data_IF_412667953323
#
_entry.id   IF_412667953323
#
_cell.length_a   1.000
_cell.length_b   1.000
_cell.length_c   1.000
_cell.angle_alpha   90.00
_cell.angle_beta   90.00
_cell.angle_gamma   90.00
#
_symmetry.space_group_name_H-M   'P 1'
#
loop_
_entity.id
_entity.type
_entity.pdbx_description
1 polymer ?
#
# COMPACT_ATOMS: atom_id res chain seq x y z
N UNK A 1 25.26 -4.75 -11.33
CA UNK A 1 25.89 -3.77 -9.53
C UNK A 1 24.41 -3.20 -9.32
N UNK A 2 24.18 -3.67 -7.94
CA UNK A 2 22.79 -2.36 -7.49
C UNK A 2 23.65 -1.05 -7.48
N UNK A 3 22.32 -0.12 -7.98
CA UNK A 3 22.84 1.28 -7.35
C UNK A 3 22.68 1.67 -6.51
N UNK A 4 23.62 2.34 -6.13
CA UNK A 4 24.31 3.38 -4.85
C UNK A 4 22.61 3.80 -4.27
N UNK A 5 22.34 3.66 -3.00
CA UNK A 5 21.23 4.18 -2.59
C UNK A 5 20.97 5.46 -1.76
N UNK A 6 22.08 6.42 -1.84
CA UNK A 6 21.85 7.69 -2.18
C UNK A 6 21.65 8.18 -3.34
N UNK A 7 21.64 7.87 -4.29
CA UNK A 7 21.59 8.15 -5.61
C UNK A 7 20.38 7.87 -6.15
N UNK A 8 19.65 6.71 -5.71
CA UNK A 8 18.38 5.75 -5.55
C UNK A 8 17.70 7.46 -5.52
N UNK A 9 17.47 7.28 -4.01
CA UNK A 9 16.98 8.53 -3.12
C UNK A 9 16.86 9.94 -3.68
N UNK A 10 18.04 10.32 -4.14
CA UNK A 10 18.21 12.04 -4.91
C UNK A 10 17.75 12.01 -6.22
N UNK A 11 17.62 10.52 -7.14
CA UNK A 11 17.05 11.01 -8.16
C UNK A 11 15.41 10.63 -7.91
N UNK A 12 15.00 9.78 -7.13
CA UNK A 12 13.81 9.53 -7.41
C UNK A 12 12.94 11.20 -6.11
N UNK A 13 13.73 11.89 -5.81
CA UNK A 13 13.32 13.03 -5.36
C UNK A 13 13.41 14.09 -6.55
N UNK A 14 14.12 14.24 -7.53
CA UNK A 14 14.00 15.15 -8.19
C UNK A 14 12.75 14.25 -9.19
N UNK A 15 12.73 13.38 -9.14
CA UNK A 15 11.58 13.20 -9.70
C UNK A 15 10.16 13.49 -9.48
N UNK A 16 10.12 13.19 -8.11
CA UNK A 16 9.14 13.62 -7.27
C UNK A 16 9.04 15.13 -7.53
N UNK A 17 10.20 15.47 -6.67
CA UNK A 17 9.85 17.31 -6.92
C UNK A 17 9.67 18.42 -8.33
N UNK A 18 9.58 17.23 -9.43
CA UNK A 18 8.87 17.70 -10.84
C UNK A 18 7.55 18.30 -10.66
N UNK A 19 6.54 17.17 -9.92
CA UNK A 19 5.11 17.24 -10.00
C UNK A 19 4.92 18.25 -8.49
N UNK A 20 4.27 19.46 -8.66
CA UNK A 20 4.04 20.71 -7.72
C UNK A 20 2.79 20.57 -7.18
N UNK A 21 2.08 19.97 -7.93
CA UNK A 21 0.49 20.29 -8.17
C UNK A 21 -0.27 18.99 -7.46
N UNK A 22 0.16 17.91 -6.75
CA UNK A 22 -0.49 16.87 -5.88
C UNK A 22 0.52 16.25 -5.39
N UNK A 23 0.04 15.07 -4.79
CA UNK A 23 0.36 13.95 -3.77
C UNK A 23 1.51 13.05 -5.03
N UNK A 24 2.39 12.44 -4.80
CA UNK A 24 2.67 11.19 -5.58
C UNK A 24 2.59 10.27 -4.89
N UNK A 25 2.87 9.21 -5.82
CA UNK A 25 2.26 7.86 -4.98
C UNK A 25 3.32 6.49 -6.30
N UNK A 26 3.88 6.11 -5.03
CA UNK A 26 4.71 4.99 -5.68
C UNK A 26 4.56 4.07 -5.32
N UNK A 27 4.69 2.76 -6.61
CA UNK A 27 4.07 1.24 -6.45
C UNK A 27 5.42 0.81 -6.51
N UNK A 28 5.52 -0.51 -5.77
CA UNK A 28 6.25 -1.53 -5.67
C UNK A 28 5.69 -2.71 -5.19
N UNK A 29 5.35 -3.78 -6.63
CA UNK A 29 4.99 -5.03 -5.57
C UNK A 29 6.30 -6.02 -5.83
N UNK A 30 7.26 -5.78 -5.35
CA UNK A 30 8.61 -6.57 -5.25
C UNK A 30 8.73 -6.78 -4.14
N UNK A 31 9.85 -7.66 -3.04
CA UNK A 31 9.43 -7.79 -1.89
C UNK A 31 10.71 -6.41 -1.43
N UNK A 32 10.87 -6.30 0.23
CA UNK A 32 11.50 -5.47 0.30
C UNK A 32 11.80 -4.13 0.13
N UNK A 33 10.09 -3.35 0.20
CA UNK A 33 10.29 -2.20 -0.37
C UNK A 33 10.78 -0.97 0.37
N UNK A 34 11.13 -0.14 -0.30
CA UNK A 34 12.50 0.98 0.71
C UNK A 34 11.50 1.75 1.42
N UNK A 35 10.32 1.32 2.45
CA UNK A 35 9.61 2.41 2.57
C UNK A 35 10.26 3.60 3.65
N UNK A 36 10.96 3.74 3.99
CA UNK A 36 11.71 5.11 4.49
C UNK A 36 12.72 5.78 3.40
N UNK A 37 13.05 4.92 2.29
CA UNK A 37 14.15 5.99 1.20
C UNK A 37 12.58 6.59 0.59
N UNK A 38 11.34 5.90 0.46
CA UNK A 38 10.35 6.53 -0.76
C UNK A 38 9.90 7.93 0.26
N UNK A 39 9.88 7.48 1.44
CA UNK A 39 9.05 8.62 2.72
C UNK A 39 10.02 9.93 2.17
N UNK A 40 11.51 9.54 2.15
CA UNK A 40 12.60 10.42 2.28
C UNK A 40 12.94 11.25 0.85
N UNK A 41 12.38 10.33 -0.35
CA UNK A 41 12.32 10.73 -1.79
C UNK A 41 10.93 11.61 -1.82
N UNK A 42 10.14 11.80 -1.12
CA UNK A 42 8.51 12.92 -1.06
C UNK A 42 7.65 11.81 -1.53
N UNK A 43 7.49 10.48 -1.63
CA UNK A 43 6.21 9.57 -1.70
C UNK A 43 5.20 9.82 -0.78
N UNK A 44 4.29 10.73 -1.00
CA UNK A 44 2.68 10.68 -0.18
C UNK A 44 2.36 9.98 0.03
N UNK A 45 2.22 8.59 -0.47
CA UNK A 45 1.47 7.53 -0.56
C UNK A 45 2.67 6.18 -1.13
N UNK A 46 2.42 5.30 -0.56
CA UNK A 46 3.53 4.06 -1.24
C UNK A 46 2.04 2.64 -1.33
N UNK A 47 2.24 2.54 -2.94
CA UNK A 47 1.29 1.13 -3.23
C UNK A 47 2.11 -0.04 -3.06
N UNK A 48 1.90 -1.26 -2.35
CA UNK A 48 2.71 -2.04 -2.09
C UNK A 48 1.85 -3.45 -2.13
N UNK A 49 2.70 -4.54 -2.84
CA UNK A 49 1.45 -5.93 -1.93
C UNK A 49 2.04 -6.43 -0.68
N UNK A 50 0.98 -6.74 -0.47
CA UNK A 50 1.02 -6.61 0.88
C UNK A 50 0.97 -8.09 1.43
N UNK A 51 0.91 -8.95 0.73
CA UNK A 51 1.08 -10.19 0.85
C UNK A 51 2.53 -10.94 0.90
N UNK A 52 3.38 -9.84 0.42
CA UNK A 52 4.95 -9.77 0.53
C UNK A 52 5.88 -9.11 1.67
N UNK A 53 4.59 -8.80 2.36
CA UNK A 53 5.38 -7.92 4.24
C UNK A 53 5.71 -9.06 4.54
N UNK A 54 6.27 -8.66 6.00
CA UNK A 54 7.17 -9.40 6.92
C UNK A 54 6.96 -8.64 7.84
N UNK A 55 7.37 -9.13 9.46
CA UNK A 55 7.37 -8.44 10.43
C UNK A 55 8.65 -7.74 10.55
N UNK A 56 9.26 -7.89 9.94
CA UNK A 56 10.79 -6.66 9.60
C UNK A 56 10.35 -5.58 8.75
N UNK A 57 9.50 -5.35 8.47
CA UNK A 57 8.48 -4.20 7.72
C UNK A 57 7.68 -3.15 8.58
N UNK A 58 7.25 -3.75 9.67
CA UNK A 58 6.48 -3.09 10.65
C UNK A 58 6.90 -1.37 11.31
N UNK A 59 8.45 -1.86 11.44
CA UNK A 59 8.94 -0.72 11.80
C UNK A 59 9.29 0.57 11.03
N UNK A 60 9.69 0.20 9.66
CA UNK A 60 9.42 1.30 8.25
C UNK A 60 7.96 1.55 8.25
N UNK A 61 6.61 0.57 8.22
CA UNK A 61 5.07 0.69 7.98
C UNK A 61 4.69 1.70 8.67
N UNK A 62 5.01 1.87 10.00
CA UNK A 62 4.40 2.47 11.42
C UNK A 62 5.51 3.73 11.29
N UNK A 63 6.37 3.69 11.07
CA UNK A 63 6.98 5.23 11.22
C UNK A 63 6.81 6.39 9.90
N UNK A 64 6.19 5.46 8.87
CA UNK A 64 5.62 6.04 7.68
C UNK A 64 4.51 6.70 7.78
N UNK A 65 3.73 5.33 8.16
CA UNK A 65 2.27 6.45 9.06
C UNK A 65 2.15 7.41 9.55
N UNK A 66 2.97 7.36 10.50
CA UNK A 66 3.05 8.71 11.73
C UNK A 66 3.86 10.14 11.39
N UNK A 67 4.73 9.37 10.12
CA UNK A 67 5.35 10.68 9.58
C UNK A 67 4.53 11.36 8.24
N UNK A 68 2.88 10.48 7.95
CA UNK A 68 1.60 11.08 7.42
C UNK A 68 1.65 10.43 5.87
N UNK A 69 2.65 9.60 5.79
CA UNK A 69 2.79 8.71 4.58
C UNK A 69 1.54 7.91 4.74
N UNK A 70 0.76 8.02 3.41
CA UNK A 70 -0.59 6.89 3.08
C UNK A 70 0.03 5.49 2.71
N UNK A 71 -0.86 4.46 2.99
CA UNK A 71 -0.66 3.39 2.42
C UNK A 71 -1.63 2.61 1.39
N UNK A 72 -1.06 2.32 0.00
CA UNK A 72 -1.82 1.97 -0.76
C UNK A 72 -1.98 0.05 -0.49
N UNK A 73 -2.77 -0.56 0.33
CA UNK A 73 -2.39 -2.03 0.58
C UNK A 73 -3.24 -2.71 -0.37
N UNK A 74 -2.22 -3.32 -0.87
CA UNK A 74 -2.24 -4.63 -1.60
C UNK A 74 -2.78 -5.86 -1.78
N UNK A 75 -3.93 -6.21 -1.78
CA UNK A 75 -4.40 -7.33 -0.45
C UNK A 75 -5.68 -7.76 -1.83
N UNK A 76 -5.80 -6.98 -3.13
CA UNK A 76 -6.69 -7.95 -3.80
C UNK A 76 -5.71 -8.57 -4.99
N UNK A 77 -5.83 -9.76 -5.62
CA UNK A 77 -4.93 -10.09 -6.50
C UNK A 77 -5.36 -9.97 -7.80
N UNK A 78 -4.16 -9.26 -8.93
CA UNK A 78 -4.13 -8.62 -9.82
C UNK A 78 -4.60 -9.06 -11.18
N UNK A 79 -5.11 -10.58 -11.34
CA UNK A 79 -5.37 -11.04 -12.55
C UNK A 79 -5.97 -12.25 -11.53
N UNK A 80 -6.68 -12.86 -12.97
CA UNK A 80 -8.36 -13.86 -12.64
C UNK A 80 -8.12 -15.07 -11.47
N UNK A 81 -9.01 -15.05 -11.07
CA UNK A 81 -9.22 -16.16 -9.74
C UNK A 81 -9.99 -15.67 -8.51
N UNK A 82 -10.06 -16.83 -7.52
CA UNK A 82 -11.19 -16.62 -6.88
C UNK A 82 -10.75 -15.46 -5.78
N UNK A 83 -11.93 -14.52 -5.15
CA UNK A 83 -11.85 -13.24 -4.24
C UNK A 83 -12.25 -13.83 -3.08
N UNK A 84 -11.47 -13.56 -1.69
CA UNK A 84 -12.09 -14.03 -0.50
C UNK A 84 -13.04 -13.01 -0.27
N UNK A 85 -14.10 -13.07 0.88
CA UNK A 85 -14.90 -12.36 1.78
C UNK A 85 -13.89 -11.05 1.45
N UNK A 86 -14.90 -9.79 1.88
CA UNK A 86 -14.48 -8.41 1.92
C UNK A 86 -13.82 -7.94 3.15
N UNK A 87 -14.22 -8.87 3.85
CA UNK A 87 -13.53 -8.74 5.71
C UNK A 87 -12.55 -9.54 5.92
N UNK A 88 -12.31 -10.51 5.19
CA UNK A 88 -11.24 -11.95 4.99
C UNK A 88 -10.04 -11.02 4.20
N UNK A 89 -10.26 -10.25 3.15
CA UNK A 89 -9.30 -9.58 2.33
C UNK A 89 -8.41 -8.54 3.26
N UNK A 90 -9.11 -7.60 4.22
CA UNK A 90 -8.22 -7.10 4.72
C UNK A 90 -7.97 -7.15 6.40
N UNK A 91 -8.16 -8.47 6.55
CA UNK A 91 -7.52 -9.18 7.92
C UNK A 91 -6.23 -9.04 8.48
N UNK A 92 -5.35 -9.08 7.07
CA UNK A 92 -4.07 -8.83 7.20
C UNK A 92 -3.78 -7.87 7.59
N UNK A 93 -4.12 -6.52 7.01
CA UNK A 93 -4.30 -4.88 7.58
C UNK A 93 -4.66 -4.61 9.38
N UNK A 94 -5.33 -5.45 9.51
CA UNK A 94 -5.91 -4.83 10.49
C UNK A 94 -5.10 -5.24 11.86
N UNK A 95 -4.41 -6.59 11.58
CA UNK A 95 -3.63 -7.07 12.30
C UNK A 95 -2.28 -6.43 12.12
N UNK A 96 -1.63 -6.07 11.18
CA UNK A 96 -0.58 -4.96 11.29
C UNK A 96 -1.17 -3.83 11.87
N UNK A 97 -2.23 -3.17 11.96
CA UNK A 97 -1.80 -2.35 12.67
C UNK A 97 -2.32 -2.30 14.32
N UNK A 98 -2.84 -3.34 14.83
CA UNK A 98 -2.86 -3.80 15.79
C UNK A 98 -1.67 -3.74 16.83
N UNK A 99 -0.80 -4.90 15.98
CA UNK A 99 0.70 -4.94 15.86
C UNK A 99 1.79 -3.45 16.19
N UNK A 100 1.36 -2.70 15.03
CA UNK A 100 2.01 -1.71 15.52
C UNK A 100 1.30 -0.42 16.65
N UNK A 101 0.30 -0.64 17.12
CA UNK A 101 0.24 0.03 18.33
C UNK A 101 -0.84 1.61 17.99
N UNK A 102 -1.18 1.40 16.70
CA UNK A 102 -1.38 2.48 15.94
C UNK A 102 -3.25 2.97 16.06
N UNK A 103 -3.66 4.15 16.37
CA UNK A 103 -5.01 4.38 16.71
C UNK A 103 -6.36 3.71 15.59
N UNK A 104 -6.69 3.28 15.75
CA UNK A 104 -7.85 2.20 14.87
C UNK A 104 -8.70 3.43 14.53
N UNK A 105 -9.21 4.95 14.48
CA UNK A 105 -9.44 5.60 13.88
C UNK A 105 -8.75 6.29 12.46
N UNK A 106 -7.54 6.06 12.82
CA UNK A 106 -6.69 6.58 11.38
C UNK A 106 -6.71 5.67 10.48
N UNK A 107 -7.37 4.18 10.52
CA UNK A 107 -6.60 3.73 9.60
C UNK A 107 -7.85 3.73 8.37
N UNK A 108 -8.62 4.16 8.28
CA UNK A 108 -9.45 4.41 7.12
C UNK A 108 -8.56 5.91 6.88
N UNK A 109 -8.41 6.31 7.21
CA UNK A 109 -7.77 7.52 6.83
C UNK A 109 -6.11 7.39 5.90
N UNK A 110 -5.51 6.60 6.49
CA UNK A 110 -4.38 6.41 6.34
C UNK A 110 -3.87 5.21 5.26
N UNK A 111 -5.06 3.98 4.98
CA UNK A 111 -5.26 2.76 4.11
C UNK A 111 -6.14 2.91 3.21
N UNK A 112 -5.59 2.96 1.88
CA UNK A 112 -6.59 2.34 0.50
C UNK A 112 -6.24 1.51 0.13
N UNK A 113 -7.33 0.24 0.15
CA UNK A 113 -7.36 -1.30 0.00
C UNK A 113 -7.51 -0.89 -1.69
N UNK A 114 -6.36 -2.04 -2.32
CA UNK A 114 -5.66 -2.00 -3.85
C UNK A 114 -5.67 -3.10 -3.87
N UNK A 115 -5.57 -3.49 -5.83
CA UNK A 115 -5.33 -4.73 -6.20
C UNK A 115 -3.31 -4.94 -5.62
N UNK A 116 -2.54 -6.19 -5.76
CA UNK A 116 -1.53 -6.23 -5.47
C UNK A 116 -0.76 -5.27 -6.31
N UNK A 117 -1.11 -5.35 -7.72
CA UNK A 117 -0.34 -4.61 -9.06
C UNK A 117 -1.17 -4.32 -9.67
N UNK A 118 -1.26 -3.86 -10.83
CA UNK A 118 -1.49 -3.45 -12.34
C UNK A 118 -2.56 -4.62 -12.59
N UNK A 119 -3.43 -4.17 -13.34
CA UNK A 119 -4.60 -5.04 -13.67
C UNK A 119 -4.28 -5.63 -15.01
N UNK A 120 -3.28 -5.53 -15.38
CA UNK A 120 -2.97 -5.82 -17.00
C UNK A 120 -2.97 -7.20 -17.15
N UNK A 121 -2.73 -8.19 -16.71
CA UNK A 121 -2.98 -9.47 -17.03
C UNK A 121 -4.59 -9.84 -16.36
N UNK A 122 -5.51 -9.14 -15.99
CA UNK A 122 -6.75 -9.84 -15.72
C UNK A 122 -7.69 -9.72 -16.84
N UNK A 123 -8.36 -10.12 -16.92
CA UNK A 123 -10.00 -10.14 -18.06
C UNK A 123 -11.19 -9.03 -17.66
N UNK A 124 -11.32 -8.14 -18.62
CA UNK A 124 -11.77 -7.09 -18.12
C UNK A 124 -12.91 -7.25 -17.22
N UNK A 125 -14.08 -8.37 -16.91
CA UNK A 125 -14.66 -8.74 -16.05
C UNK A 125 -14.16 -8.86 -14.67
N UNK A 126 -13.18 -9.93 -14.44
CA UNK A 126 -12.09 -9.68 -13.27
C UNK A 126 -11.68 -8.59 -12.82
N UNK A 127 -11.39 -7.71 -13.58
CA UNK A 127 -11.27 -6.08 -13.61
C UNK A 127 -11.97 -5.30 -12.71
N UNK A 128 -13.19 -5.69 -13.29
CA UNK A 128 -14.39 -4.90 -12.27
C UNK A 128 -14.78 -5.47 -11.86
N UNK A 129 -14.88 -7.21 -10.98
CA UNK A 129 -14.95 -7.46 -9.87
C UNK A 129 -14.29 -6.83 -8.67
N UNK A 130 -12.35 -7.06 -9.26
CA UNK A 130 -11.55 -6.74 -7.83
C UNK A 130 -11.71 -5.48 -7.93
N UNK A 131 -12.10 -4.28 -8.43
CA UNK A 131 -12.19 -3.13 -8.20
C UNK A 131 -13.21 -2.72 -7.32
N UNK A 132 -14.55 -3.43 -7.47
CA UNK A 132 -15.63 -3.67 -6.93
C UNK A 132 -15.19 -4.19 -5.22
N UNK A 133 -14.43 -4.93 -5.72
CA UNK A 133 -14.28 -6.01 -3.97
C UNK A 133 -13.58 -4.84 -3.15
N UNK A 134 -12.26 -4.21 -3.81
CA UNK A 134 -11.32 -3.83 -2.99
C UNK A 134 -12.36 -2.59 -2.19
N UNK A 135 -13.55 -1.73 -3.20
CA UNK A 135 -14.09 -1.03 -2.55
C UNK A 135 -15.24 -1.29 -1.26
N UNK A 136 -15.90 -2.74 -1.28
CA UNK A 136 -16.58 -3.18 -0.19
C UNK A 136 -15.46 -3.34 0.87
N UNK A 137 -14.13 -4.21 0.93
CA UNK A 137 -12.99 -4.58 1.54
C UNK A 137 -12.50 -2.93 2.27
N UNK A 138 -12.41 -2.39 1.62
CA UNK A 138 -12.13 -0.53 2.80
C UNK A 138 -13.13 -0.48 3.61
N UNK A 139 -14.75 -0.68 2.79
CA UNK A 139 -15.81 -0.39 3.36
C UNK A 139 -15.76 -1.12 4.97
N UNK A 140 -15.29 -2.66 4.83
CA UNK A 140 -15.81 -3.36 5.90
C UNK A 140 -13.88 -2.54 7.08
N UNK A 141 -13.11 -2.66 6.44
CA UNK A 141 -12.01 -1.83 7.09
C UNK A 141 -12.75 -0.96 8.01
N UNK A 142 -12.96 0.12 7.43
CA UNK A 142 -13.48 1.40 7.84
C UNK A 142 -14.79 1.48 9.12
N UNK A 143 -15.53 0.63 8.77
CA UNK A 143 -16.59 0.09 9.82
C UNK A 143 -16.55 -0.71 10.61
N UNK A 144 -15.31 -1.23 10.90
CA UNK A 144 -14.94 -1.77 11.70
C UNK A 144 -13.52 -1.76 11.87
N UNK A 145 -12.98 -1.00 12.54
CA UNK A 145 -11.49 -0.64 12.60
C UNK A 145 -11.03 -1.37 13.42
N UNK A 146 -11.63 -1.75 14.16
CA UNK A 146 -11.09 -2.99 15.47
C UNK A 146 -10.39 -4.38 14.73
#
# INVERSE_FOLDING_TARGET
RAVDRQRVEATLRDVVGVHTDGPVVVHSCAPDVPFALLRRAGAAAISFDFSLLTERDDDAIGEAVEGGTRLFAGVVPGTDGPLSDPAGSVMGVRTLWRRLGLHPGLLAEAVTVTPTCGLAGASPEYARRALAHCARAARSLADNPE
#
